data_IF_488989167365
#
_entry.id   IF_488989167365
#
_cell.length_a   1.000
_cell.length_b   1.000
_cell.length_c   1.000
_cell.angle_alpha   90.00
_cell.angle_beta   90.00
_cell.angle_gamma   90.00
#
_symmetry.space_group_name_H-M   'P 1'
#
loop_
_entity.id
_entity.type
_entity.pdbx_description
1 polymer ?
#
# COMPACT_ATOMS: atom_id res chain seq x y z
N UNK A 1 -10.07 6.07 -16.86
CA UNK A 1 -10.10 6.07 -15.07
C UNK A 1 -11.00 4.60 -15.14
N UNK A 2 -12.27 4.64 -15.90
CA UNK A 2 -13.24 3.28 -15.32
C UNK A 2 -12.35 1.84 -15.36
N UNK A 3 -11.41 1.83 -16.91
CA UNK A 3 -10.37 0.74 -17.12
C UNK A 3 -9.86 0.18 -15.74
N UNK A 4 -8.61 1.13 -15.43
CA UNK A 4 -8.12 1.20 -14.05
C UNK A 4 -8.94 0.40 -12.80
N UNK A 5 -10.00 0.78 -12.63
CA UNK A 5 -10.64 0.79 -11.32
C UNK A 5 -11.04 -1.00 -11.47
N UNK A 6 -11.66 -1.00 -12.68
CA UNK A 6 -11.82 -2.98 -13.07
C UNK A 6 -10.85 -3.52 -13.06
N UNK A 7 -9.60 -3.07 -13.84
CA UNK A 7 -8.44 -3.83 -13.93
C UNK A 7 -7.82 -4.81 -12.93
N UNK A 8 -8.36 -4.04 -11.57
CA UNK A 8 -7.35 -4.57 -10.80
C UNK A 8 -7.75 -5.34 -9.84
N UNK A 9 -6.97 -6.67 -10.25
CA UNK A 9 -7.37 -7.66 -9.45
C UNK A 9 -7.22 -7.86 -7.59
N UNK A 10 -8.49 -8.23 -7.20
CA UNK A 10 -8.63 -8.14 -5.61
C UNK A 10 -7.54 -9.20 -4.88
N UNK A 11 -6.73 -9.11 -4.20
CA UNK A 11 -5.91 -10.15 -3.17
C UNK A 11 -6.22 -10.85 -1.97
N UNK A 12 -7.35 -10.51 -1.65
CA UNK A 12 -8.11 -10.51 -0.73
C UNK A 12 -8.85 -12.03 -1.15
N UNK A 13 -9.45 -11.89 -2.06
CA UNK A 13 -10.45 -12.77 -2.98
C UNK A 13 -9.40 -14.58 -3.49
N UNK A 14 -8.47 -13.73 -3.93
CA UNK A 14 -7.49 -14.85 -5.04
C UNK A 14 -6.28 -15.49 -3.71
N UNK A 15 -5.96 -15.01 -2.89
CA UNK A 15 -4.93 -15.02 -2.00
C UNK A 15 -5.05 -16.12 -1.03
N UNK A 16 -6.21 -16.42 -0.33
CA UNK A 16 -6.68 -18.00 0.23
C UNK A 16 -6.53 -19.04 -0.72
N UNK A 17 -7.13 -18.97 -1.89
CA UNK A 17 -7.44 -20.03 -3.13
C UNK A 17 -5.30 -20.50 -3.10
N UNK A 18 -4.88 -19.42 -3.70
CA UNK A 18 -3.57 -19.53 -3.84
C UNK A 18 -2.60 -20.17 -2.69
N UNK A 19 -2.92 -19.40 -1.31
CA UNK A 19 -1.95 -20.44 -0.04
C UNK A 19 -2.68 -21.83 -0.42
N UNK A 20 -4.12 -22.18 -0.47
CA UNK A 20 -4.63 -23.66 -0.50
C UNK A 20 -3.82 -24.52 -1.49
N UNK A 21 -3.72 -23.72 -2.87
CA UNK A 21 -2.49 -24.36 -4.04
C UNK A 21 -1.05 -24.77 -3.15
N UNK A 22 -0.32 -24.23 -3.02
CA UNK A 22 0.52 -24.08 -2.06
C UNK A 22 0.47 -25.29 -1.34
N UNK A 23 -0.39 -25.19 -0.24
CA UNK A 23 -0.39 -25.87 1.12
C UNK A 23 -0.18 -27.66 0.13
N UNK A 24 -1.23 -27.76 -0.91
CA UNK A 24 -1.65 -29.19 -1.35
C UNK A 24 -0.43 -29.17 -2.95
N UNK A 25 1.07 -28.13 -2.48
CA UNK A 25 1.84 -28.17 -3.84
C UNK A 25 1.24 -28.63 -5.04
N UNK A 26 0.41 -27.58 -5.44
CA UNK A 26 -0.03 -27.73 -6.66
C UNK A 26 0.75 -26.54 -7.32
N UNK A 27 1.57 -26.77 -8.67
CA UNK A 27 2.31 -25.55 -9.30
C UNK A 27 2.71 -24.76 -8.41
N UNK A 28 3.28 -25.14 -7.36
CA UNK A 28 4.60 -24.97 -6.50
C UNK A 28 6.36 -24.97 -6.91
N UNK A 29 6.22 -26.30 -7.78
CA UNK A 29 7.30 -26.87 -8.69
C UNK A 29 7.36 -25.59 -9.57
N UNK A 30 6.43 -25.20 -10.58
CA UNK A 30 6.54 -23.75 -11.25
C UNK A 30 6.75 -22.45 -10.74
N UNK A 31 6.56 -22.24 -9.88
CA UNK A 31 6.32 -20.82 -9.10
C UNK A 31 5.19 -20.05 -8.94
N UNK A 32 3.75 -20.50 -9.96
CA UNK A 32 2.65 -20.38 -10.65
C UNK A 32 2.47 -19.33 -9.23
N UNK A 33 1.83 -19.95 -7.90
CA UNK A 33 1.23 -19.27 -7.22
C UNK A 33 1.75 -17.78 -6.82
N UNK A 34 2.88 -18.26 -6.52
CA UNK A 34 4.17 -17.07 -6.20
C UNK A 34 3.99 -15.68 -7.06
N UNK A 35 4.02 -16.06 -8.66
CA UNK A 35 4.33 -15.64 -9.60
C UNK A 35 3.01 -14.52 -9.92
N UNK A 36 1.14 -15.09 -9.16
CA UNK A 36 0.58 -14.75 -9.72
C UNK A 36 0.61 -14.07 -8.25
N UNK A 37 0.67 -13.58 -7.41
CA UNK A 37 0.85 -12.76 -6.08
C UNK A 37 1.40 -11.65 -6.16
N UNK A 38 2.86 -12.30 -6.96
CA UNK A 38 3.26 -10.87 -7.39
C UNK A 38 2.79 -10.09 -8.14
N UNK A 39 2.57 -10.84 -9.38
CA UNK A 39 1.36 -9.72 -10.71
C UNK A 39 0.41 -9.18 -9.78
N UNK A 40 -0.74 -9.74 -9.10
CA UNK A 40 -1.33 -8.91 -8.80
C UNK A 40 -0.96 -7.93 -7.88
N UNK A 41 0.00 -7.77 -7.00
CA UNK A 41 0.45 -6.87 -6.31
C UNK A 41 0.97 -5.80 -7.24
N UNK A 42 1.63 -6.15 -8.32
CA UNK A 42 2.77 -4.71 -9.38
C UNK A 42 0.44 -4.21 -10.37
N UNK A 43 -0.05 -5.14 -10.50
CA UNK A 43 -1.25 -4.71 -10.81
C UNK A 43 -2.17 -3.61 -10.19
N UNK A 44 -2.11 -3.53 -8.94
CA UNK A 44 -2.51 -2.79 -8.02
C UNK A 44 -2.04 -1.74 -7.99
N UNK A 45 -1.13 -1.84 -7.96
CA UNK A 45 0.07 -0.46 -8.11
C UNK A 45 -0.22 0.36 -8.63
N UNK A 46 -0.29 -0.64 -10.48
CA UNK A 46 -0.27 0.19 -11.51
C UNK A 46 -1.95 0.65 -12.02
N UNK A 47 -2.77 0.04 -11.62
CA UNK A 47 -4.33 0.36 -11.41
C UNK A 47 -4.33 1.58 -10.55
N UNK A 48 -3.70 1.86 -9.91
CA UNK A 48 -3.98 3.15 -8.50
C UNK A 48 -3.15 3.99 -9.13
N UNK A 49 -1.75 4.18 -9.82
CA UNK A 49 -0.99 5.34 -10.66
C UNK A 49 -1.54 5.64 -11.95
N UNK A 50 -2.43 4.75 -12.70
CA UNK A 50 -2.94 4.93 -14.24
C UNK A 50 -4.15 5.77 -13.68
N UNK A 51 -5.27 5.36 -12.40
CA UNK A 51 -5.99 5.74 -12.01
C UNK A 51 -6.09 7.54 -11.75
N UNK A 52 -4.82 7.81 -11.15
CA UNK A 52 -4.26 9.18 -10.94
C UNK A 52 -3.82 10.33 -11.72
N UNK A 53 -2.92 9.45 -12.78
CA UNK A 53 -2.77 9.83 -13.68
C UNK A 53 -3.98 10.21 -14.46
N UNK A 54 -5.11 10.01 -14.79
CA UNK A 54 -5.99 9.78 -15.92
C UNK A 54 -7.18 10.46 -14.87
N UNK A 55 -7.31 10.71 -13.81
CA UNK A 55 -8.13 11.66 -13.08
C UNK A 55 -7.52 12.69 -12.98
N UNK A 56 -6.28 13.13 -13.16
CA UNK A 56 -4.99 14.14 -12.95
C UNK A 56 -5.37 14.83 -14.16
N UNK A 57 -5.31 14.42 -15.15
CA UNK A 57 -5.97 14.70 -16.55
C UNK A 57 -7.15 15.02 -16.78
N UNK A 58 -8.72 14.30 -16.48
CA UNK A 58 -9.16 14.28 -16.85
C UNK A 58 -9.63 16.07 -15.45
N UNK A 59 -9.73 16.02 -14.76
CA UNK A 59 -9.47 17.66 -13.86
C UNK A 59 -8.92 18.26 -14.38
N UNK A 60 -7.67 18.67 -15.19
CA UNK A 60 -6.81 19.59 -15.46
C UNK A 60 -7.93 20.67 -15.87
N UNK A 61 -7.44 21.83 -15.14
CA UNK A 61 -7.78 23.32 -16.21
C UNK A 61 -6.65 24.42 -16.88
N UNK A 62 -5.67 23.55 -16.99
CA UNK A 62 -4.49 23.84 -17.00
C UNK A 62 -4.06 23.14 -18.33
N UNK A 63 -2.70 23.54 -19.13
CA UNK A 63 -2.16 23.34 -21.03
C UNK A 63 -1.47 21.77 -20.16
N UNK A 64 -2.32 21.34 -21.55
CA UNK A 64 -2.13 19.79 -21.60
C UNK A 64 -0.81 19.26 -21.23
N UNK A 65 0.39 20.10 -21.66
CA UNK A 65 1.66 19.24 -21.72
C UNK A 65 2.01 19.39 -20.22
N UNK A 66 1.97 20.28 -19.78
CA UNK A 66 2.27 20.53 -18.04
C UNK A 66 1.23 19.18 -17.45
N UNK A 67 0.13 19.05 -18.02
CA UNK A 67 -0.76 17.42 -17.09
C UNK A 67 0.10 16.70 -17.62
N UNK A 68 -0.07 16.19 -18.85
CA UNK A 68 1.07 15.50 -18.96
C UNK A 68 2.22 14.62 -18.69
N UNK A 69 3.06 15.53 -17.92
CA UNK A 69 3.87 15.74 -16.73
C UNK A 69 3.77 15.48 -15.62
N UNK A 70 2.83 16.27 -15.23
CA UNK A 70 2.33 16.28 -14.31
C UNK A 70 1.61 14.99 -13.45
N UNK A 71 1.01 14.19 -14.54
CA UNK A 71 0.42 12.79 -14.15
C UNK A 71 1.34 11.86 -14.01
N UNK A 72 2.23 11.93 -14.52
CA UNK A 72 3.26 10.89 -13.46
C UNK A 72 4.23 10.85 -12.30
N UNK A 73 3.93 12.46 -12.61
CA UNK A 73 4.99 12.88 -11.29
C UNK A 73 4.24 12.43 -10.28
N UNK A 74 2.90 12.62 -9.91
CA UNK A 74 1.85 12.60 -9.10
C UNK A 74 2.12 11.74 -7.84
N UNK A 75 2.25 10.09 -9.06
CA UNK A 75 2.69 8.85 -8.08
C UNK A 75 4.00 8.92 -7.81
N UNK A 76 4.81 9.09 -8.15
CA UNK A 76 6.13 9.19 -8.14
C UNK A 76 6.71 9.34 -6.90
N UNK A 77 5.96 11.21 -6.37
CA UNK A 77 6.06 12.13 -5.47
C UNK A 77 5.56 11.02 -4.03
N UNK A 78 4.57 10.21 -4.50
CA UNK A 78 3.82 9.57 -3.44
C UNK A 78 5.09 7.94 -3.15
N UNK A 79 5.43 7.68 -4.15
CA UNK A 79 6.20 6.38 -3.71
C UNK A 79 7.73 7.01 -3.37
N UNK A 80 8.11 8.00 -3.60
CA UNK A 80 9.37 8.62 -3.35
C UNK A 80 9.10 8.84 -1.63
N UNK A 81 7.91 9.53 -1.11
CA UNK A 81 7.67 10.24 -0.26
C UNK A 81 7.45 9.21 1.14
N UNK A 82 6.35 7.95 0.61
CA UNK A 82 6.06 6.76 1.16
C UNK A 82 7.52 5.47 1.67
N UNK A 83 8.58 6.08 0.66
CA UNK A 83 9.70 5.40 0.70
C UNK A 83 10.62 5.52 1.47
N UNK A 84 11.06 6.91 1.50
CA UNK A 84 11.79 8.17 2.86
C UNK A 84 11.01 7.72 3.83
N UNK A 85 10.64 7.97 4.40
CA UNK A 85 9.25 7.84 5.52
C UNK A 85 9.68 6.95 5.79
N UNK A 86 9.40 5.72 5.19
CA UNK A 86 9.30 4.08 5.89
C UNK A 86 10.71 3.88 5.99
N UNK A 87 11.61 4.16 5.52
CA UNK A 87 13.41 4.14 6.12
C UNK A 87 13.95 4.67 7.86
N UNK A 88 13.24 6.34 7.61
CA UNK A 88 13.00 6.81 8.41
C UNK A 88 12.10 6.24 9.83
N UNK A 89 11.56 5.33 9.70
CA UNK A 89 10.43 4.68 10.40
C UNK A 89 11.76 3.27 11.11
N UNK A 90 12.94 3.05 10.57
CA UNK A 90 13.64 1.93 10.90
C UNK A 90 14.43 2.62 11.95
N UNK A 91 14.35 3.50 12.09
CA UNK A 91 15.57 4.58 13.10
C UNK A 91 15.04 4.79 14.38
N UNK A 92 13.65 5.28 14.31
CA UNK A 92 12.86 6.03 15.13
C UNK A 92 12.52 4.75 16.52
N UNK A 93 12.27 3.37 16.40
CA UNK A 93 12.16 2.55 17.31
C UNK A 93 13.61 2.53 18.04
N UNK A 94 14.05 3.40 19.33
CA UNK A 94 14.70 3.15 20.02
C UNK A 94 15.14 1.89 20.55
N UNK A 95 15.91 1.12 20.47
CA UNK A 95 16.91 -0.34 21.06
C UNK A 95 16.38 -0.51 22.39
N UNK A 96 15.97 0.52 23.10
CA UNK A 96 16.09 0.33 24.70
C UNK A 96 14.52 0.42 25.08
N UNK A 97 13.42 -0.03 24.45
CA UNK A 97 11.60 0.29 25.03
C UNK A 97 11.96 -1.91 24.85
N UNK A 98 10.98 -1.90 25.72
CA UNK A 98 9.91 -2.95 25.70
C UNK A 98 9.64 -3.45 24.94
N UNK A 99 9.88 -5.00 23.89
CA UNK A 99 9.35 -5.27 22.67
C UNK A 99 7.64 -4.91 22.56
N UNK A 100 7.30 -4.97 23.80
CA UNK A 100 5.61 -4.53 23.69
C UNK A 100 5.28 -3.19 23.16
N UNK A 101 6.04 -2.05 24.25
CA UNK A 101 6.01 -1.02 23.67
C UNK A 101 6.25 -0.46 22.21
N UNK A 102 7.48 -1.32 21.18
CA UNK A 102 7.95 -0.82 20.37
C UNK A 102 6.60 -1.08 19.09
N UNK A 103 5.81 -2.18 19.58
CA UNK A 103 5.06 -2.80 18.29
C UNK A 103 4.24 -1.89 18.26
N UNK A 104 3.36 -1.36 19.49
CA UNK A 104 2.10 -0.33 19.14
C UNK A 104 2.60 1.01 19.20
N UNK A 105 3.93 1.42 18.79
CA UNK A 105 4.36 2.66 18.91
C UNK A 105 4.48 2.58 16.73
N UNK A 106 4.93 0.98 16.60
CA UNK A 106 5.16 0.89 14.81
C UNK A 106 3.98 0.99 14.41
N UNK A 107 2.71 0.46 15.20
CA UNK A 107 1.45 0.88 14.40
C UNK A 107 0.96 2.11 14.76
N UNK A 108 1.06 2.78 15.90
CA UNK A 108 0.60 4.24 15.82
C UNK A 108 1.19 5.42 14.71
N UNK A 109 2.91 4.91 14.54
CA UNK A 109 3.50 6.15 13.32
C UNK A 109 3.12 5.56 12.08
N UNK A 110 2.66 3.95 11.83
CA UNK A 110 2.10 4.00 10.04
C UNK A 110 0.67 4.96 10.49
N UNK A 111 0.00 4.05 11.38
CA UNK A 111 -1.72 5.17 11.53
C UNK A 111 -1.40 6.25 10.91
N UNK A 112 -0.83 6.95 11.74
CA UNK A 112 -0.50 9.01 11.97
C UNK A 112 0.05 9.27 10.53
N UNK A 113 1.27 8.96 10.28
CA UNK A 113 1.71 8.98 8.40
C UNK A 113 1.17 8.59 7.75
N UNK A 114 0.01 7.42 7.62
CA UNK A 114 -0.78 7.38 6.38
C UNK A 114 -1.89 8.55 6.47
N UNK A 115 -2.20 8.33 7.78
CA UNK A 115 -3.40 9.61 7.45
C UNK A 115 -2.43 10.71 7.33
N UNK A 116 -1.21 11.39 7.87
CA UNK A 116 -1.06 12.40 7.54
C UNK A 116 -0.52 12.39 6.12
N UNK A 117 -0.25 11.10 5.13
CA UNK A 117 0.31 11.02 3.66
C UNK A 117 -1.31 11.33 2.77
N UNK A 118 -2.60 11.18 3.31
CA UNK A 118 -3.87 11.57 2.76
C UNK A 118 -3.72 12.93 2.68
N UNK A 119 -3.54 13.38 4.02
CA UNK A 119 -4.60 14.91 3.66
C UNK A 119 -2.79 15.67 3.77
N UNK A 120 -1.94 15.63 3.52
CA UNK A 120 -0.81 16.37 2.63
C UNK A 120 -0.90 15.82 1.47
N UNK A 121 -1.16 15.26 0.95
CA UNK A 121 -1.25 15.00 -0.20
C UNK A 121 -2.65 15.98 -1.02
N UNK A 122 -4.00 15.45 -0.18
CA UNK A 122 -4.86 16.28 -0.59
C UNK A 122 -5.19 18.33 -0.57
N UNK A 123 -4.12 18.62 0.56
CA UNK A 123 -3.81 19.73 0.90
C UNK A 123 -2.43 20.70 -0.77
N UNK A 124 -2.03 19.65 -0.82
CA UNK A 124 -1.21 19.47 -1.94
C UNK A 124 -1.36 19.87 -3.74
N UNK A 125 -2.66 19.33 -3.35
CA UNK A 125 -3.77 19.36 -4.79
C UNK A 125 -2.65 18.29 -5.49
N UNK A 126 -2.34 17.25 -5.05
CA UNK A 126 -1.26 15.81 -5.89
C UNK A 126 -2.44 14.79 -5.22
N UNK A 127 -3.71 14.05 -5.38
CA UNK A 127 -4.91 13.30 -4.62
C UNK A 127 -4.03 11.74 -5.17
N UNK A 128 -3.67 11.67 -6.44
CA UNK A 128 -3.12 10.52 -6.19
C UNK A 128 -1.60 9.89 -5.35
N UNK A 129 -1.01 11.20 -4.96
CA UNK A 129 0.52 11.03 -3.95
C UNK A 129 -0.05 10.03 -2.75
N UNK A 130 -1.02 10.91 -2.09
CA UNK A 130 -1.63 10.19 -0.94
C UNK A 130 -1.50 8.30 -1.05
N UNK A 131 -2.33 7.54 -1.19
CA UNK A 131 -2.21 6.59 -1.78
C UNK A 131 -1.03 5.54 -1.65
N UNK A 132 -1.02 5.86 -2.93
CA UNK A 132 0.39 5.40 -3.28
C UNK A 132 1.76 5.51 -2.29
N UNK A 133 1.76 7.09 -1.47
CA UNK A 133 3.00 7.01 -0.34
C UNK A 133 2.31 6.52 0.27
N UNK A 134 1.25 5.96 1.27
CA UNK A 134 0.67 4.66 2.42
C UNK A 134 1.14 3.48 2.03
N UNK A 135 0.50 3.29 0.71
CA UNK A 135 1.55 1.70 0.44
C UNK A 135 2.86 1.44 0.42
N UNK A 136 3.48 2.63 0.03
CA UNK A 136 5.27 2.65 0.13
C UNK A 136 5.69 2.67 1.14
N UNK A 137 5.40 3.61 1.87
CA UNK A 137 5.36 3.59 3.62
C UNK A 137 5.32 2.21 3.90
N UNK A 138 3.87 1.85 3.89
CA UNK A 138 4.12 0.57 4.70
C UNK A 138 4.99 -0.52 4.35
N UNK A 139 5.04 -0.52 3.08
CA UNK A 139 5.75 -1.68 2.06
C UNK A 139 7.78 -1.27 2.64
N UNK A 140 8.04 -0.24 2.45
CA UNK A 140 9.45 0.34 3.08
C UNK A 140 9.37 0.09 4.58
N UNK A 141 8.35 0.48 5.55
CA UNK A 141 8.68 -0.41 6.81
C UNK A 141 8.95 -1.64 6.94
N UNK A 142 7.87 -2.40 6.69
CA UNK A 142 7.78 -3.69 6.28
C UNK A 142 8.91 -4.33 6.39
N UNK A 143 9.76 -4.05 5.16
CA UNK A 143 11.08 -5.10 4.80
C UNK A 143 12.22 -4.77 6.13
N UNK A 144 12.44 -3.67 6.75
CA UNK A 144 12.92 -3.80 8.37
C UNK A 144 12.70 -4.65 9.30
N UNK A 145 10.90 -4.71 9.28
CA UNK A 145 10.28 -5.61 10.47
C UNK A 145 10.24 -6.67 10.41
N UNK A 146 10.35 -7.40 9.09
CA UNK A 146 10.01 -8.88 9.09
C UNK A 146 11.61 -9.39 9.36
N UNK A 147 13.09 -8.72 9.54
CA UNK A 147 14.19 -9.17 10.38
C UNK A 147 13.42 -10.03 11.71
N UNK A 148 12.87 -9.46 12.49
CA UNK A 148 12.10 -10.21 13.78
C UNK A 148 10.77 -9.96 13.74
N UNK A 149 10.65 -11.46 13.38
CA UNK A 149 9.85 -12.62 12.96
C UNK A 149 8.41 -12.43 14.25
N UNK A 150 8.61 -12.07 15.29
CA UNK A 150 7.48 -11.97 16.81
C UNK A 150 6.84 -11.13 16.35
N UNK A 151 8.01 -9.51 15.89
CA UNK A 151 7.24 -8.36 16.23
C UNK A 151 6.87 -8.07 14.93
N UNK A 152 6.93 -8.79 13.34
CA UNK A 152 6.37 -8.74 12.12
C UNK A 152 5.10 -9.19 12.39
N UNK A 153 4.74 -11.05 13.12
CA UNK A 153 3.80 -11.34 13.04
C UNK A 153 2.40 -10.86 14.31
N UNK A 154 2.68 -10.29 15.52
CA UNK A 154 2.13 -9.09 16.15
C UNK A 154 1.75 -7.62 15.38
N UNK A 155 2.36 -7.54 15.00
CA UNK A 155 2.21 -5.86 13.84
C UNK A 155 1.11 -6.52 12.50
N UNK A 156 1.45 -7.71 11.94
CA UNK A 156 0.74 -7.63 11.16
C UNK A 156 -0.90 -8.53 11.56
N UNK A 157 -0.85 -9.03 12.68
CA UNK A 157 -2.49 -9.55 13.77
C UNK A 157 -2.89 -8.46 14.11
N UNK A 158 -2.74 -7.28 14.20
CA UNK A 158 -3.12 -5.86 14.92
C UNK A 158 -3.46 -5.13 13.37
N UNK A 159 -3.43 -5.48 12.78
CA UNK A 159 -3.30 -4.33 11.09
C UNK A 159 -4.53 -5.40 10.49
N UNK A 160 -4.49 -7.28 10.51
CA UNK A 160 -5.31 -8.16 10.17
C UNK A 160 -7.05 -7.42 10.84
N UNK A 161 -6.79 -7.14 12.20
CA UNK A 161 -8.00 -7.16 12.92
C UNK A 161 -8.47 -5.44 11.91
N UNK A 162 -7.69 -4.35 11.99
CA UNK A 162 -8.17 -3.37 11.82
C UNK A 162 -8.68 -3.37 10.30
N UNK A 163 -8.24 -4.22 9.79
CA UNK A 163 -8.95 -4.35 8.24
C UNK A 163 -9.99 -5.62 8.41
N UNK A 164 -10.22 -6.57 8.97
CA UNK A 164 -11.36 -6.96 9.25
C UNK A 164 -12.61 -6.19 9.83
N UNK A 165 -12.31 -5.00 10.82
CA UNK A 165 -13.12 -4.25 10.93
C UNK A 165 -13.15 -3.01 9.76
N UNK A 166 -12.66 -2.66 9.15
CA UNK A 166 -12.28 -1.75 7.91
C UNK A 166 -13.47 -1.92 6.49
N UNK A 167 -13.34 -3.84 6.62
CA UNK A 167 -13.28 -4.46 5.05
C UNK A 167 -15.13 -4.19 4.60
N UNK A 168 -15.81 -4.56 5.53
CA UNK A 168 -17.78 -4.13 5.98
C UNK A 168 -17.48 -3.24 5.30
N UNK A 169 -17.12 -2.01 5.81
CA UNK A 169 -17.46 -0.89 5.21
C UNK A 169 -17.34 -0.04 3.96
N UNK A 170 -15.97 -0.75 3.82
CA UNK A 170 -15.56 -0.54 2.50
C UNK A 170 -16.81 -1.16 1.15
N UNK A 171 -16.89 -2.34 1.38
CA UNK A 171 -17.95 -2.96 0.65
C UNK A 171 -19.13 -2.00 0.42
N UNK A 172 -19.32 -1.97 1.88
CA UNK A 172 -20.91 -1.05 1.58
C UNK A 172 -20.81 -0.15 1.27
N UNK A 173 -19.55 1.04 0.85
CA UNK A 173 -19.62 1.96 0.66
C UNK A 173 -19.23 2.23 -0.80
N UNK A 174 -18.82 1.32 -1.64
CA UNK A 174 -18.14 0.82 -2.76
C UNK A 174 -19.41 0.47 -3.49
N UNK A 175 -20.19 -0.64 -3.20
CA UNK A 175 -21.21 -1.95 -3.50
C UNK A 175 -22.71 -1.28 -3.43
#
# INVERSE_FOLDING_TARGET
>A
MLGFIISAVSPAVMLPILLNLMKKNLGTSKGIPTLIIAASSMDDILAIAGFTVTLSVAFSEGNIIWTAIKAPLEPLVGVVFGSVFGVIFWHLPSKDRSKSSLIYYNILLLCFAGLSAMFASKRAGIPGSGALGCISLALAASLRWRKDVDQFHVISAVVDVLWEIIQPFLFALIG
#
